data_IF_821297835677
#
_entry.id   IF_821297835677
#
_cell.length_a   1.000
_cell.length_b   1.000
_cell.length_c   1.000
_cell.angle_alpha   90.00
_cell.angle_beta   90.00
_cell.angle_gamma   90.00
#
_symmetry.space_group_name_H-M   'P 1'
#
loop_
_entity.id
_entity.type
_entity.pdbx_description
1 polymer ?
#
# COMPACT_ATOMS: atom_id res chain seq x y z
N UNK A 1 -10.94 -7.41 23.06
CA UNK A 1 -9.72 -7.40 21.89
C UNK A 1 -8.67 -8.53 21.73
N UNK A 2 -8.46 -9.57 21.19
CA UNK A 2 -7.72 -10.47 21.40
C UNK A 2 -6.29 -9.82 21.10
N UNK A 3 -5.24 -10.43 21.74
CA UNK A 3 -3.94 -10.29 21.57
C UNK A 3 -3.26 -9.98 20.28
N UNK A 4 -4.12 -11.28 19.10
CA UNK A 4 -3.90 -11.16 17.71
C UNK A 4 -3.90 -10.21 17.45
N UNK A 5 -5.48 -9.24 17.25
CA UNK A 5 -5.82 -8.40 17.03
C UNK A 5 -5.03 -7.08 17.30
N UNK A 6 -4.78 -6.80 18.03
CA UNK A 6 -3.95 -5.99 19.06
C UNK A 6 -3.05 -6.17 18.08
N UNK A 7 -1.59 -6.74 17.99
CA UNK A 7 -0.66 -6.73 17.36
C UNK A 7 -1.06 -6.31 15.85
N UNK A 8 -1.98 -7.32 15.19
CA UNK A 8 -2.11 -7.20 13.65
C UNK A 8 -2.32 -5.31 13.57
N UNK A 9 -3.50 -4.83 14.31
CA UNK A 9 -3.90 -3.86 14.08
C UNK A 9 -2.66 -2.30 14.47
N UNK A 10 -1.54 -3.11 15.02
CA UNK A 10 -0.44 -1.88 15.65
C UNK A 10 0.42 -2.23 14.42
N UNK A 11 0.81 -3.35 13.62
CA UNK A 11 1.68 -3.55 12.52
C UNK A 11 0.75 -2.72 11.44
N UNK A 12 -0.33 -3.12 11.14
CA UNK A 12 -1.11 -2.39 9.83
C UNK A 12 -0.75 -1.05 10.19
N UNK A 13 -0.87 0.03 11.36
CA UNK A 13 -0.78 1.38 11.33
C UNK A 13 0.59 1.63 11.26
N UNK A 14 1.79 0.87 11.49
CA UNK A 14 3.26 1.25 11.33
C UNK A 14 3.06 1.34 9.68
N UNK A 15 3.04 0.21 8.88
CA UNK A 15 3.34 -0.22 7.47
C UNK A 15 2.25 0.84 7.24
N UNK A 16 1.67 1.10 6.91
CA UNK A 16 0.17 1.56 6.12
C UNK A 16 0.77 3.22 6.23
N UNK A 17 1.28 3.83 7.37
CA UNK A 17 1.53 4.96 8.28
C UNK A 17 2.97 5.18 7.36
N UNK A 18 3.97 4.05 7.05
CA UNK A 18 5.06 4.41 6.96
C UNK A 18 4.80 4.79 5.29
N UNK A 19 4.09 4.16 4.74
CA UNK A 19 3.49 4.30 3.22
C UNK A 19 3.20 5.90 2.82
N UNK A 20 2.60 6.82 3.60
CA UNK A 20 2.24 8.02 3.33
C UNK A 20 3.31 9.16 3.04
N UNK A 21 4.22 9.11 4.20
CA UNK A 21 5.28 10.16 3.58
C UNK A 21 5.73 9.99 2.31
N UNK A 22 6.16 8.34 1.56
CA UNK A 22 6.58 8.49 0.57
C UNK A 22 5.96 8.96 -0.80
N UNK A 23 4.44 8.57 -0.34
CA UNK A 23 3.38 9.22 -1.54
C UNK A 23 3.83 10.76 -1.69
N UNK A 24 3.38 11.38 -0.45
CA UNK A 24 3.71 12.76 -0.65
C UNK A 24 4.67 13.30 -0.60
N UNK A 25 5.68 12.74 -0.61
CA UNK A 25 7.34 13.01 -1.49
C UNK A 25 6.93 13.00 -2.53
N UNK A 26 6.45 11.98 -3.39
CA UNK A 26 6.28 11.61 -4.85
C UNK A 26 5.76 12.56 -5.15
N UNK A 27 4.35 12.80 -4.78
CA UNK A 27 4.32 13.74 -5.56
C UNK A 27 4.36 15.17 -5.39
N UNK A 28 4.57 15.51 -4.62
CA UNK A 28 5.28 16.95 -4.29
C UNK A 28 6.44 16.95 -5.27
N UNK A 29 7.62 15.91 -4.87
CA UNK A 29 8.93 16.65 -5.90
C UNK A 29 9.01 15.26 -6.89
N UNK A 30 7.90 14.44 -7.84
CA UNK A 30 7.38 13.98 -8.96
C UNK A 30 8.60 13.27 -9.29
N UNK A 31 9.50 12.73 -8.47
CA UNK A 31 10.56 12.20 -8.72
C UNK A 31 10.29 10.77 -8.18
N UNK A 32 9.90 10.00 -9.88
CA UNK A 32 9.39 8.44 -9.17
C UNK A 32 10.46 7.69 -10.58
N UNK A 33 11.53 8.27 -10.96
CA UNK A 33 12.06 7.21 -11.80
C UNK A 33 13.18 6.14 -11.63
N UNK A 34 12.85 6.30 -10.39
CA UNK A 34 13.92 4.89 -9.24
C UNK A 34 13.14 4.20 -9.32
N UNK A 35 11.49 4.04 -8.43
CA UNK A 35 10.91 3.49 -8.44
C UNK A 35 10.02 2.49 -9.39
N UNK A 36 10.46 1.21 -9.18
CA UNK A 36 10.02 0.27 -9.93
C UNK A 36 8.17 0.20 -10.10
N UNK A 37 7.45 0.67 -10.97
CA UNK A 37 5.82 -0.03 -10.91
C UNK A 37 5.57 -1.14 -11.32
N UNK A 38 6.12 -2.15 -11.74
CA UNK A 38 6.61 -3.72 -11.26
C UNK A 38 6.22 -4.47 -9.73
N UNK A 39 6.78 -3.70 -8.73
CA UNK A 39 7.41 -3.72 -7.66
C UNK A 39 5.55 -3.17 -6.94
N UNK A 40 5.13 -2.04 -7.36
CA UNK A 40 3.66 -1.68 -7.12
C UNK A 40 2.41 -2.41 -7.53
N UNK A 41 2.73 -2.79 -8.04
CA UNK A 41 1.82 -3.97 -8.88
C UNK A 41 1.84 -5.06 -8.53
N UNK A 42 2.78 -5.58 -7.78
CA UNK A 42 3.06 -6.93 -7.33
C UNK A 42 2.03 -7.08 -5.89
N UNK A 43 2.46 -5.64 -5.08
CA UNK A 43 2.40 -5.68 -3.63
C UNK A 43 0.76 -5.15 -4.26
N UNK A 44 0.44 -4.17 -5.27
CA UNK A 44 -1.53 -4.42 -5.06
C UNK A 44 -1.63 -5.28 -4.96
N UNK A 45 -1.52 -6.39 -5.83
CA UNK A 45 -1.99 -7.97 -6.04
C UNK A 45 -2.02 -8.55 -4.70
N UNK A 46 -1.07 -8.97 -4.43
CA UNK A 46 -0.45 -9.30 -2.97
C UNK A 46 -1.61 -8.64 -1.70
N UNK A 47 -1.61 -7.73 -1.35
CA UNK A 47 -2.27 -7.09 -0.57
C UNK A 47 -4.06 -6.68 -0.67
N UNK A 48 -4.36 -7.14 -2.27
CA UNK A 48 -5.81 -7.05 -2.60
C UNK A 48 -5.57 -8.95 -1.92
N UNK A 49 -5.38 -9.54 -2.70
CA UNK A 49 -5.06 -11.21 -1.98
C UNK A 49 -5.63 -11.37 -0.23
N UNK A 50 -4.50 -10.30 0.33
CA UNK A 50 -4.71 -10.50 1.92
C UNK A 50 -6.01 -9.58 2.36
N UNK A 51 -6.87 -8.63 1.34
CA UNK A 51 -7.88 -8.43 1.71
C UNK A 51 -9.23 -9.12 1.62
N UNK A 52 -9.05 -10.08 0.72
CA UNK A 52 -9.76 -10.91 0.26
C UNK A 52 -9.71 -11.99 1.66
N UNK A 53 -8.38 -12.59 1.61
CA UNK A 53 -8.31 -13.54 2.61
C UNK A 53 -9.11 -12.99 4.22
N UNK A 54 -8.80 -11.50 4.75
CA UNK A 54 -9.46 -11.00 5.25
C UNK A 54 -10.88 -11.33 5.75
N UNK A 55 -11.67 -10.99 4.97
CA UNK A 55 -13.00 -10.62 3.95
C UNK A 55 -13.50 -12.16 4.85
N UNK A 56 -13.18 -13.33 4.26
CA UNK A 56 -13.37 -14.60 4.24
C UNK A 56 -13.42 -15.32 5.65
N UNK A 57 -11.84 -14.91 6.54
CA UNK A 57 -12.09 -14.56 7.73
C UNK A 57 -12.86 -14.15 8.57
N UNK A 58 -13.16 -12.80 8.41
CA UNK A 58 -14.10 -11.84 8.96
C UNK A 58 -13.41 -11.04 9.79
N UNK A 59 -11.82 -11.21 9.37
CA UNK A 59 -10.54 -10.28 10.32
C UNK A 59 -10.95 -8.60 9.92
N UNK A 60 -11.61 -8.24 10.65
CA UNK A 60 -11.28 -6.63 10.77
C UNK A 60 -9.65 -5.48 10.56
N UNK A 61 -9.06 -6.25 11.18
CA UNK A 61 -8.00 -5.43 11.28
C UNK A 61 -7.03 -6.23 9.99
N UNK A 62 -7.02 -6.92 8.77
CA UNK A 62 -6.50 -7.48 8.23
C UNK A 62 -7.28 -7.31 6.95
N UNK A 63 -8.88 -6.60 7.49
CA UNK A 63 -9.57 -6.06 6.13
C UNK A 63 -9.08 -4.36 5.77
N UNK A 64 -9.10 -3.89 6.91
CA UNK A 64 -8.69 -2.97 7.40
C UNK A 64 -7.69 -2.03 6.51
N UNK A 65 -6.26 -2.73 6.88
CA UNK A 65 -5.10 -2.92 6.95
C UNK A 65 -4.25 -2.92 5.26
N UNK A 66 -4.83 -4.08 5.03
CA UNK A 66 -4.86 -4.17 3.95
C UNK A 66 -5.51 -3.76 2.61
N UNK A 67 -6.90 -2.93 2.76
CA UNK A 67 -7.36 -2.25 1.88
C UNK A 67 -6.94 -1.21 1.73
N UNK A 68 -6.26 -0.93 2.53
CA UNK A 68 -5.80 0.92 2.89
C UNK A 68 -4.68 0.55 2.37
N UNK A 69 -3.82 -0.49 2.68
CA UNK A 69 -2.50 -0.47 1.57
C UNK A 69 -2.83 -1.22 0.79
N UNK A 70 -3.96 -1.07 -0.47
CA UNK A 70 -4.46 -1.41 -1.31
C UNK A 70 -4.65 -0.16 -2.01
N UNK A 71 -5.47 0.95 -1.59
CA UNK A 71 -5.33 2.33 -1.98
C UNK A 71 -4.31 3.27 -2.04
N UNK A 72 -3.02 2.86 -1.19
CA UNK A 72 -2.13 3.55 -1.12
C UNK A 72 -0.91 3.42 -2.23
N UNK A 73 -0.87 2.04 -2.43
CA UNK A 73 -0.08 1.11 -3.55
C UNK A 73 -0.83 1.88 -4.70
N UNK A 74 -1.59 1.78 -5.19
CA UNK A 74 -2.64 2.22 -6.20
C UNK A 74 -2.08 4.12 -6.49
N UNK A 75 -2.57 4.02 -5.54
CA UNK A 75 -1.75 5.63 -5.83
C UNK A 75 -0.59 5.76 -5.82
N UNK A 76 0.45 5.08 -5.40
CA UNK A 76 1.94 5.44 -5.96
C UNK A 76 1.72 5.15 -7.30
N UNK A 77 1.20 3.91 -7.43
CA UNK A 77 1.26 3.11 -9.21
C UNK A 77 0.77 4.41 -10.02
N UNK A 78 -0.05 4.76 -9.49
CA UNK A 78 -0.79 6.23 -10.28
C UNK A 78 0.36 7.41 -10.24
N UNK A 79 1.00 7.28 -9.43
CA UNK A 79 1.94 8.58 -9.61
C UNK A 79 3.05 8.44 -10.55
N UNK A 80 3.43 7.32 -10.48
CA UNK A 80 4.69 6.39 -10.83
C UNK A 80 4.72 6.24 -12.69
N UNK A 81 3.34 6.27 -12.76
CA UNK A 81 2.83 6.11 -14.70
C UNK A 81 2.71 7.44 -14.80
N UNK A 82 2.18 8.22 -13.92
CA UNK A 82 1.95 9.74 -14.12
C UNK A 82 3.32 10.59 -14.51
N UNK A 83 4.50 10.46 -13.47
CA UNK A 83 5.45 11.27 -13.81
C UNK A 83 6.48 10.99 -14.13
N UNK A 84 6.37 9.18 -14.44
CA UNK A 84 7.69 8.64 -15.27
C UNK A 84 8.15 9.22 -15.99
N UNK A 85 9.54 9.79 -16.07
CA UNK A 85 9.90 10.29 -17.54
C UNK A 85 10.41 8.97 -18.59
N UNK A 86 10.04 9.17 -19.48
CA UNK A 86 9.98 8.30 -20.48
C UNK A 86 11.78 8.34 -20.78
N UNK A 87 12.31 7.43 -21.48
CA UNK A 87 13.64 7.43 -21.70
C UNK A 87 13.95 8.08 -23.33
N UNK A 88 14.94 9.54 -22.91
CA UNK A 88 15.27 9.99 -24.11
C UNK A 88 15.68 9.10 -25.48
#
# INVERSE_FOLDING_TARGET
MELEEIIGTLAGIFTTGAAVPQIVKAWRTKKVNDVSPYMFFVLIMGVSLWTLYGILLKDVPIIITNGISTCLNATMLLLIVKYKRKPV
#
